data_IF_886121137474
#
_entry.id   IF_886121137474
#
_cell.length_a   1.000
_cell.length_b   1.000
_cell.length_c   1.000
_cell.angle_alpha   90.00
_cell.angle_beta   90.00
_cell.angle_gamma   90.00
#
_symmetry.space_group_name_H-M   'P 1'
#
loop_
_entity.id
_entity.type
_entity.pdbx_description
1 polymer ?
#
# COMPACT_ATOMS: atom_id res chain seq x y z
N UNK A 1 7.57 20.67 9.61
CA UNK A 1 8.56 19.82 8.66
C UNK A 1 7.46 18.51 8.63
N UNK A 2 6.75 17.98 7.54
CA UNK A 2 6.26 16.95 7.51
C UNK A 2 6.93 15.60 7.44
N UNK A 3 6.18 14.85 7.99
CA UNK A 3 7.37 13.65 8.19
C UNK A 3 7.11 12.88 6.85
N UNK A 4 7.82 12.11 6.32
CA UNK A 4 7.56 11.16 4.99
C UNK A 4 7.68 10.07 5.68
N UNK A 5 6.97 8.79 5.52
CA UNK A 5 6.70 8.01 5.69
C UNK A 5 6.35 7.13 4.01
N UNK A 6 7.39 5.97 4.36
CA UNK A 6 7.36 5.30 3.29
C UNK A 6 7.62 3.44 3.69
N UNK A 7 6.97 3.08 3.20
CA UNK A 7 6.71 1.61 3.53
C UNK A 7 6.31 0.70 2.52
N UNK A 8 7.36 -0.82 2.35
CA UNK A 8 7.04 -1.82 1.45
C UNK A 8 6.56 -2.92 2.18
N UNK A 9 5.37 -3.23 1.57
CA UNK A 9 4.51 -4.40 2.05
C UNK A 9 4.28 -5.21 0.63
N UNK A 10 4.38 -6.58 1.54
CA UNK A 10 3.08 -7.37 0.25
C UNK A 10 1.33 -6.84 0.20
N UNK A 11 1.04 -7.08 -1.19
CA UNK A 11 -0.54 -7.19 -0.83
C UNK A 11 -1.05 -8.22 -0.57
N UNK A 12 -1.72 -8.79 0.37
CA UNK A 12 -2.62 -9.95 0.29
C UNK A 12 -4.17 -9.69 -0.44
N UNK A 13 -4.21 -11.29 -0.33
CA UNK A 13 -5.94 -11.46 -1.06
C UNK A 13 -6.71 -11.58 0.11
N UNK A 14 -7.45 -11.02 0.45
CA UNK A 14 -8.64 -10.94 1.39
C UNK A 14 -9.98 -11.09 0.60
N UNK A 15 -10.63 -11.80 1.51
CA UNK A 15 -12.19 -11.89 0.91
C UNK A 15 -12.17 -11.63 -0.62
N UNK A 16 -11.04 -11.88 -1.19
CA UNK A 16 -11.29 -11.84 -3.06
C UNK A 16 -10.77 -10.30 -3.26
N UNK A 17 -10.18 -9.63 -2.33
CA UNK A 17 -9.83 -8.39 -2.93
C UNK A 17 -8.36 -8.27 -2.30
N UNK A 18 -7.53 -7.63 -3.28
CA UNK A 18 -6.00 -7.16 -2.93
C UNK A 18 -6.07 -5.73 -1.81
N UNK A 19 -5.51 -6.42 -0.91
CA UNK A 19 -5.96 -5.77 0.58
C UNK A 19 -4.20 -5.27 1.18
N UNK A 20 -3.91 -3.96 1.52
CA UNK A 20 -2.56 -3.74 2.18
C UNK A 20 -3.05 -3.64 3.82
N UNK A 21 -1.98 -3.87 4.60
CA UNK A 21 -2.34 -4.16 6.09
C UNK A 21 -0.83 -3.06 6.37
N UNK A 22 -1.44 -2.17 6.67
CA UNK A 22 0.02 -1.10 7.56
C UNK A 22 0.10 -0.95 8.97
N UNK A 23 0.92 -1.19 9.77
CA UNK A 23 0.88 -1.17 11.05
C UNK A 23 1.28 0.35 11.60
N UNK A 24 0.21 0.66 12.26
CA UNK A 24 -0.57 1.65 12.77
C UNK A 24 1.32 2.44 13.46
N UNK A 25 1.65 1.83 13.83
CA UNK A 25 3.05 2.21 14.59
C UNK A 25 4.13 2.28 13.54
N UNK A 26 4.11 2.05 12.74
CA UNK A 26 4.82 1.59 11.73
C UNK A 26 4.82 2.77 10.17
N UNK A 27 3.82 3.94 10.67
CA UNK A 27 3.75 4.80 9.84
C UNK A 27 2.02 4.86 8.98
N UNK A 28 1.36 3.64 9.59
CA UNK A 28 -0.17 3.70 9.00
C UNK A 28 -0.92 4.99 9.58
N UNK A 29 -0.41 5.22 10.56
CA UNK A 29 -1.17 6.37 11.68
C UNK A 29 -0.84 7.78 10.94
N UNK A 30 0.08 7.85 10.19
CA UNK A 30 0.51 9.18 9.44
C UNK A 30 -0.27 9.06 8.27
N UNK A 31 0.05 7.53 7.86
CA UNK A 31 -0.80 7.75 6.51
C UNK A 31 -2.33 7.81 6.24
N UNK A 32 -3.20 7.74 7.21
CA UNK A 32 -4.68 6.86 7.50
C UNK A 32 -5.18 8.20 7.12
N UNK A 33 -5.30 9.62 7.63
CA UNK A 33 -5.81 10.50 7.51
C UNK A 33 -5.57 11.17 5.84
N UNK A 34 -4.62 10.55 5.16
CA UNK A 34 -4.88 10.55 4.10
C UNK A 34 -5.42 9.58 3.12
N UNK A 35 -5.27 8.43 3.29
CA UNK A 35 -5.94 7.21 2.75
C UNK A 35 -7.83 8.03 3.46
N UNK A 36 -8.36 8.31 3.30
CA UNK A 36 -9.47 8.37 3.35
C UNK A 36 -10.68 8.13 2.38
N UNK A 37 -11.38 7.06 2.20
CA UNK A 37 -12.02 6.79 1.31
C UNK A 37 -11.65 5.44 0.36
N UNK A 38 -10.49 5.37 0.78
CA UNK A 38 -9.81 3.62 0.54
C UNK A 38 -8.90 3.00 1.19
N UNK A 39 -9.08 3.31 2.51
CA UNK A 39 -8.50 2.71 3.72
C UNK A 39 -9.47 3.03 4.88
N UNK A 40 -9.25 1.86 6.05
CA UNK A 40 -9.66 2.45 7.56
C UNK A 40 -8.94 1.73 8.74
N UNK A 41 -9.00 2.11 9.25
CA UNK A 41 -8.33 1.73 10.63
C UNK A 41 -8.78 0.67 11.20
N UNK A 42 -8.33 -0.71 10.95
CA UNK A 42 -8.83 -1.71 11.77
C UNK A 42 -7.83 -2.18 12.79
N UNK A 43 -8.02 -2.00 14.01
CA UNK A 43 -7.45 -2.92 14.80
C UNK A 43 -6.10 -2.01 14.72
N UNK A 44 -5.14 -2.58 15.32
CA UNK A 44 -3.85 -2.02 14.77
C UNK A 44 -3.08 -1.62 13.27
N UNK A 45 -3.85 -1.54 12.54
CA UNK A 45 -3.59 -1.53 11.07
C UNK A 45 -4.35 -0.69 10.66
N UNK A 46 -3.93 0.31 9.39
CA UNK A 46 -4.53 0.72 8.70
C UNK A 46 -4.53 0.13 7.13
N UNK A 47 -5.94 -0.43 6.94
CA UNK A 47 -5.98 -1.39 5.67
C UNK A 47 -6.45 -0.64 4.74
N UNK A 48 -6.02 -0.82 3.62
CA UNK A 48 -6.42 -0.31 2.30
C UNK A 48 -6.47 -1.62 1.14
N UNK A 49 -7.60 -1.14 0.62
CA UNK A 49 -8.03 -2.08 -0.68
C UNK A 49 -7.31 -1.39 -1.64
N UNK A 50 -6.98 -2.19 -2.57
CA UNK A 50 -6.60 -2.01 -3.60
C UNK A 50 -7.43 -2.19 -4.91
N UNK A 51 -8.32 -1.08 -5.37
CA UNK A 51 -9.29 -1.48 -6.45
C UNK A 51 -8.55 -2.04 -7.61
N UNK A 52 -9.94 -2.80 -8.49
CA UNK A 52 -8.64 -3.82 -8.96
C UNK A 52 -8.42 -2.94 -10.57
N UNK A 53 -9.24 -1.86 -11.02
CA UNK A 53 -8.49 -0.93 -11.77
C UNK A 53 -6.93 -0.21 -11.81
N UNK A 54 -6.50 0.01 -10.44
CA UNK A 54 -5.31 0.15 -10.15
C UNK A 54 -4.61 -0.46 -10.02
N UNK A 55 -4.70 -1.91 -9.23
CA UNK A 55 -4.42 -3.15 -9.85
C UNK A 55 -3.40 -2.97 -10.47
N UNK A 56 -4.66 -3.24 -11.95
CA UNK A 56 -4.04 -3.59 -13.33
C UNK A 56 -3.60 -2.25 -13.82
N UNK A 57 -3.37 -1.59 -13.36
CA UNK A 57 -2.71 -0.34 -13.83
C UNK A 57 -1.34 -0.33 -13.42
N UNK A 58 -1.14 -0.98 -12.15
CA UNK A 58 0.44 -0.86 -11.59
C UNK A 58 0.65 -2.08 -11.57
N UNK A 59 0.10 -3.20 -12.29
CA UNK A 59 0.86 -4.51 -12.80
C UNK A 59 0.61 -5.43 -11.52
N UNK A 60 0.23 -5.39 -10.51
CA UNK A 60 -0.13 -5.60 -9.15
C UNK A 60 -0.76 -6.97 -8.58
N UNK A 61 -0.24 -7.72 -8.23
CA UNK A 61 -1.24 -9.05 -7.75
C UNK A 61 -1.59 -9.46 -6.38
N UNK A 62 -1.68 -9.87 -5.49
CA UNK A 62 -2.08 -10.98 -3.87
C UNK A 62 -0.16 -11.71 -4.52
N UNK A 63 0.40 -10.93 -3.11
CA UNK A 63 1.69 -11.10 -3.05
C UNK A 63 2.50 -10.30 -3.98
N UNK A 64 2.22 -9.45 -4.73
CA UNK A 64 3.04 -8.09 -5.33
C UNK A 64 3.61 -7.49 -3.97
N UNK A 65 5.03 -6.66 -3.81
CA UNK A 65 5.50 -5.96 -3.03
C UNK A 65 5.31 -4.45 -3.60
N UNK A 66 4.43 -3.19 -2.37
CA UNK A 66 4.17 -2.58 -3.33
C UNK A 66 4.93 -1.26 -2.08
N UNK A 67 5.03 -0.20 -2.40
CA UNK A 67 5.37 0.73 -1.90
C UNK A 67 4.26 1.97 -1.59
N UNK A 68 4.45 2.18 -0.50
CA UNK A 68 3.18 3.06 0.09
C UNK A 68 3.72 4.20 0.71
N UNK A 69 3.43 5.82 0.17
CA UNK A 69 4.23 6.61 0.99
C UNK A 69 3.26 8.09 0.92
N UNK A 70 3.77 9.18 1.73
CA UNK A 70 2.87 10.15 1.57
C UNK A 70 3.96 11.41 0.75
N UNK A 71 3.70 11.23 -0.59
CA UNK A 71 4.58 12.41 -1.33
C UNK A 71 3.49 13.66 -1.25
N UNK A 72 3.87 14.87 -0.62
CA UNK A 72 3.30 16.11 -0.81
C UNK A 72 1.55 16.47 -0.43
N UNK A 73 2.13 15.61 0.68
CA UNK A 73 0.68 15.59 1.65
C UNK A 73 -0.29 14.47 0.68
N UNK A 74 0.17 13.04 0.22
CA UNK A 74 -1.37 12.65 -0.82
C UNK A 74 -0.06 10.64 -0.45
N UNK A 75 -1.34 10.23 -0.31
CA UNK A 75 -1.26 8.85 -0.38
C UNK A 75 -1.03 8.41 -1.62
N UNK A 76 0.05 7.88 -1.62
CA UNK A 76 0.65 7.04 -3.19
C UNK A 76 1.11 5.50 -2.89
N UNK A 77 0.21 4.90 -3.82
CA UNK A 77 1.05 3.50 -4.23
C UNK A 77 1.77 3.30 -5.30
N UNK A 78 2.75 2.34 -5.38
CA UNK A 78 3.85 2.30 -6.33
C UNK A 78 3.81 1.13 -5.97
N UNK A 79 4.45 0.86 -7.12
CA UNK A 79 5.16 -0.73 -7.14
C UNK A 79 6.39 -0.95 -6.45
N UNK A 80 7.00 -1.89 -6.08
CA UNK A 80 8.19 -1.99 -5.48
C UNK A 80 9.01 -2.19 -6.36
N UNK A 81 10.74 -1.74 -6.83
CA UNK A 81 11.18 -2.63 -7.67
C UNK A 81 11.58 -4.01 -7.21
N UNK A 82 11.73 -4.64 -6.16
CA UNK A 82 11.71 -5.86 -5.96
C UNK A 82 11.18 -6.56 -6.23
N UNK A 83 9.59 -6.14 -6.92
CA UNK A 83 8.50 -6.78 -7.55
C UNK A 83 9.44 -7.23 -9.16
N UNK A 84 10.03 -6.59 -9.42
CA UNK A 84 10.66 -6.45 -10.29
C UNK A 84 11.74 -7.53 -10.92
N UNK A 85 11.52 -8.92 -10.58
CA UNK A 85 12.54 -9.75 -10.67
C UNK A 85 13.18 -10.22 -11.68
N UNK A 86 12.61 -10.14 -12.33
CA UNK A 86 12.86 -10.44 -13.45
C UNK A 86 14.27 -11.10 -13.70
N UNK A 87 13.93 -12.24 -13.75
CA UNK A 87 15.02 -12.90 -14.25
C UNK A 87 15.44 -12.60 -15.64
N UNK A 88 15.72 -12.16 -15.46
CA UNK A 88 15.80 -12.28 -16.59
C UNK A 88 16.36 -12.09 -17.09
N UNK A 89 16.17 -12.52 -17.21
CA UNK A 89 16.75 -11.99 -17.71
C UNK A 89 17.33 -13.00 -17.81
#
# INVERSE_FOLDING_TARGET
>A
MADIVSIEGPVELIDGKLTLRIPLDAGGATLAPLARGIGDVDGEYLVVVVEPWLAEKLNIGAESLVIVDNQNGKFTITRSASNDDSPSR
#
